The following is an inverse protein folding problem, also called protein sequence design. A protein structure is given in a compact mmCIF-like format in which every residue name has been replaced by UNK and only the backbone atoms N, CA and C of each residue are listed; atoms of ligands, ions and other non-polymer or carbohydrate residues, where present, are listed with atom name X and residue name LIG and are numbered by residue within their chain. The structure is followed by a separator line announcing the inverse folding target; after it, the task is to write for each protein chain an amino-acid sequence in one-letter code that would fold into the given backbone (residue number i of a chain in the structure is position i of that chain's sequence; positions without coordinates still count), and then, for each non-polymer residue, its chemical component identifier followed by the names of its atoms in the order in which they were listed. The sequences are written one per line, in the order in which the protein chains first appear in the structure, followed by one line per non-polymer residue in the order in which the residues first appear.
data_IF_917026588310
#
_entry.id   IF_917026588310
#
_cell.length_a   1.000
_cell.length_b   1.000
_cell.length_c   1.000
_cell.angle_alpha   90.00
_cell.angle_beta   90.00
_cell.angle_gamma   90.00
#
_symmetry.space_group_name_H-M   'P 1'
#
loop_
_entity.id
_entity.type
_entity.pdbx_description
1 polymer ?
#
# COMPACT_ATOMS: atom_id res chain seq x y z
N UNK A 1 -6.81 -0.92 6.36
CA UNK A 1 -4.87 0.38 6.03
C UNK A 1 -4.46 -0.28 5.19
N UNK A 2 -3.46 0.72 4.37
CA UNK A 2 -2.71 -0.48 3.20
C UNK A 2 -1.10 0.05 3.52
N UNK A 3 -0.40 -0.89 3.44
CA UNK A 3 1.23 -0.98 3.29
C UNK A 3 1.73 -1.51 2.65
N UNK A 4 2.68 -0.79 1.57
CA UNK A 4 3.25 -0.79 0.59
C UNK A 4 4.51 -1.63 0.98
N UNK A 5 5.18 -2.44 0.78
CA UNK A 5 6.40 -3.20 0.68
C UNK A 5 6.96 -3.36 -1.08
N UNK A 6 8.21 -2.91 -0.82
CA UNK A 6 9.13 -3.21 -2.20
C UNK A 6 9.33 -4.70 -2.62
N UNK A 7 8.85 -5.26 -3.36
CA UNK A 7 9.40 -6.60 -3.48
C UNK A 7 11.07 -6.66 -4.23
N UNK A 8 11.90 -6.91 -4.34
CA UNK A 8 13.12 -7.00 -4.89
C UNK A 8 13.31 -8.68 -5.61
N UNK A 9 13.65 -9.01 -6.70
CA UNK A 9 14.24 -10.09 -7.31
C UNK A 9 15.41 -11.33 -6.13
N UNK A 10 15.10 -12.10 -6.11
CA UNK A 10 15.62 -13.05 -4.21
C UNK A 10 14.57 -12.87 -3.23
N UNK A 11 13.67 -12.21 -3.42
CA UNK A 11 12.75 -12.28 -2.12
C UNK A 11 11.16 -12.78 -2.27
N UNK A 12 11.17 -13.02 -3.49
CA UNK A 12 9.79 -13.50 -4.07
C UNK A 12 9.47 -14.63 -3.75
N UNK A 13 10.28 -15.49 -3.34
CA UNK A 13 10.69 -17.14 -2.66
C UNK A 13 9.29 -17.11 -1.37
N UNK A 14 9.48 -16.33 -0.81
CA UNK A 14 7.89 -16.57 0.33
C UNK A 14 6.81 -16.55 -0.14
N UNK A 15 6.56 -15.80 -1.51
CA UNK A 15 5.04 -15.59 -1.74
C UNK A 15 4.46 -16.80 -2.34
N UNK A 16 6.14 -17.41 -3.30
CA UNK A 16 5.85 -19.05 -4.31
C UNK A 16 5.71 -20.05 -3.46
N UNK A 17 5.74 -20.17 -1.79
CA UNK A 17 5.78 -20.68 -0.73
C UNK A 17 4.35 -20.56 0.08
N UNK A 18 3.84 -19.58 -0.03
CA UNK A 18 2.61 -19.28 0.33
C UNK A 18 1.04 -20.06 0.55
N UNK A 19 0.93 -21.43 -0.15
CA UNK A 19 0.36 -22.16 -0.57
C UNK A 19 -0.43 -23.33 0.55
N UNK A 20 -0.25 -22.84 1.84
CA UNK A 20 -0.66 -23.91 2.73
C UNK A 20 -0.50 -23.15 4.26
N UNK A 21 -0.99 -21.81 4.78
CA UNK A 21 -0.02 -21.74 5.50
C UNK A 21 -1.73 -20.51 6.74
N UNK A 22 -2.62 -20.95 6.71
CA UNK A 22 -3.90 -20.01 6.92
C UNK A 22 -5.21 -20.26 7.20
N UNK A 23 -6.20 -21.53 7.04
CA UNK A 23 -7.36 -21.25 6.95
C UNK A 23 -8.40 -22.01 8.05
N UNK A 24 -9.37 -21.61 8.04
CA UNK A 24 -10.40 -21.86 9.22
C UNK A 24 -12.22 -21.87 9.09
N UNK A 25 -12.05 -21.79 7.35
CA UNK A 25 -13.41 -22.05 7.03
C UNK A 25 -13.07 -23.54 6.22
N UNK A 26 -13.88 -24.31 6.50
CA UNK A 26 -13.87 -26.04 6.61
C UNK A 26 -14.01 -26.44 4.91
N UNK A 27 -12.71 -25.80 3.77
CA UNK A 27 -12.53 -26.07 2.66
C UNK A 27 -10.91 -26.49 2.68
N UNK A 28 -10.02 -26.79 2.20
CA UNK A 28 -8.93 -27.32 2.00
C UNK A 28 -8.22 -26.12 0.96
N UNK A 29 -7.43 -25.42 1.76
CA UNK A 29 -6.38 -24.42 0.73
C UNK A 29 -7.14 -23.43 0.46
N UNK A 30 -6.45 -22.55 0.48
CA UNK A 30 -6.24 -20.56 -0.14
C UNK A 30 -5.43 -20.73 -1.00
N UNK A 31 -6.05 -21.31 -2.04
CA UNK A 31 -5.04 -21.08 -3.50
C UNK A 31 -5.40 -19.64 -3.58
N UNK A 32 -4.01 -18.50 -3.72
CA UNK A 32 -4.17 -17.00 -4.36
C UNK A 32 -5.16 -16.83 -5.47
N UNK A 33 -5.53 -15.61 -5.79
CA UNK A 33 -6.35 -15.38 -7.31
C UNK A 33 -5.35 -14.15 -7.76
N UNK A 34 -5.35 -14.37 -9.03
CA UNK A 34 -5.14 -13.36 -10.27
C UNK A 34 -6.09 -12.20 -10.23
N UNK A 35 -6.25 -10.81 -10.25
CA UNK A 35 -6.99 -9.90 -10.29
C UNK A 35 -6.13 -8.67 -11.31
N UNK A 36 -7.23 -7.46 -11.46
CA UNK A 36 -6.62 -7.03 -12.45
C UNK A 36 -7.14 -7.09 -13.46
N UNK A 37 -7.34 -5.45 -14.55
CA UNK A 37 -7.58 -5.87 -15.72
C UNK A 37 -6.24 -6.27 -16.88
N UNK A 38 -4.61 -5.88 -16.02
CA UNK A 38 -3.63 -6.56 -16.12
C UNK A 38 -3.90 -8.42 -16.50
N UNK A 39 -4.43 -9.17 -15.74
CA UNK A 39 -4.84 -10.37 -15.34
C UNK A 39 -5.44 -11.01 -16.42
N UNK A 40 -6.30 -9.62 -16.84
CA UNK A 40 -7.63 -9.96 -17.83
C UNK A 40 -6.97 -10.11 -19.19
N UNK A 41 -6.10 -9.39 -19.25
CA UNK A 41 -4.92 -8.77 -20.73
C UNK A 41 -4.21 -9.89 -20.93
N UNK A 42 -3.91 -10.31 -20.08
CA UNK A 42 -2.84 -11.89 -19.90
C UNK A 42 -3.91 -12.84 -19.85
N UNK A 43 -5.37 -13.43 -20.10
CA UNK A 43 -5.69 -14.47 -19.83
C UNK A 43 -5.66 -15.25 -18.76
N UNK A 44 -5.59 -14.73 -17.39
CA UNK A 44 -5.51 -15.46 -15.85
C UNK A 44 -6.39 -14.72 -15.04
N UNK A 45 -7.23 -14.16 -15.10
CA UNK A 45 -8.43 -13.27 -14.56
C UNK A 45 -9.12 -14.17 -13.78
N UNK A 46 -9.33 -14.55 -12.01
CA UNK A 46 -9.62 -15.35 -11.64
C UNK A 46 -9.23 -16.85 -11.58
N UNK A 47 -7.82 -16.77 -12.13
CA UNK A 47 -7.27 -18.34 -12.15
C UNK A 47 -6.40 -18.46 -10.47
N UNK A 48 -6.87 -18.90 -9.82
CA UNK A 48 -6.00 -19.97 -8.91
C UNK A 48 -5.29 -20.00 -8.39
N UNK A 49 -4.11 -19.87 -7.65
CA UNK A 49 -2.45 -19.46 -7.40
C UNK A 49 -1.80 -20.34 -6.54
N UNK A 50 -1.36 -21.79 -6.95
CA UNK A 50 -0.94 -22.93 -6.20
C UNK A 50 0.27 -22.22 -5.64
N UNK A 51 0.76 -23.48 -4.51
CA UNK A 51 1.91 -23.22 -4.26
C UNK A 51 3.01 -23.85 -5.25
N UNK A 52 4.01 -22.72 -5.30
CA UNK A 52 4.87 -22.65 -6.13
C UNK A 52 4.72 -22.50 -7.78
N UNK A 53 3.55 -21.85 -7.92
CA UNK A 53 2.96 -21.46 -9.25
C UNK A 53 3.51 -20.87 -10.06
N UNK A 54 3.78 -21.35 -11.78
CA UNK A 54 4.56 -21.39 -12.37
C UNK A 54 4.07 -19.96 -12.68
N UNK A 55 3.19 -19.73 -13.22
CA UNK A 55 2.60 -18.20 -13.73
C UNK A 55 2.77 -17.51 -13.15
N UNK A 56 2.27 -16.97 -11.60
CA UNK A 56 3.11 -15.98 -10.75
C UNK A 56 4.87 -16.51 -10.56
N UNK A 57 5.42 -17.24 -10.60
CA UNK A 57 7.14 -17.28 -11.00
C UNK A 57 7.51 -16.25 -12.01
N UNK A 58 6.98 -16.67 -13.42
CA UNK A 58 6.95 -16.18 -14.28
C UNK A 58 7.03 -14.77 -14.50
N UNK A 59 6.18 -14.15 -13.93
CA UNK A 59 5.54 -12.85 -13.79
C UNK A 59 6.37 -12.16 -13.08
N UNK A 60 6.93 -12.93 -11.58
CA UNK A 60 7.95 -12.09 -10.49
C UNK A 60 9.14 -11.67 -11.49
N UNK A 61 9.47 -12.53 -13.16
CA UNK A 61 10.86 -12.31 -13.69
C UNK A 61 10.62 -11.74 -14.86
N UNK A 62 9.36 -11.38 -14.64
CA UNK A 62 8.57 -10.06 -16.01
C UNK A 62 8.09 -10.87 -17.22
N UNK A 63 8.15 -12.03 -17.30
CA UNK A 63 7.53 -12.80 -18.45
C UNK A 63 6.01 -13.13 -18.29
N UNK A 64 5.67 -13.30 -19.80
CA UNK A 64 4.35 -13.59 -19.85
C UNK A 64 4.21 -15.10 -19.14
N UNK A 65 2.59 -15.69 -18.70
CA UNK A 65 2.20 -16.48 -17.79
C UNK A 65 3.13 -17.77 -18.59
N UNK A 66 2.92 -17.92 -19.55
CA UNK A 66 3.75 -19.11 -20.22
C UNK A 66 5.18 -19.07 -20.04
N UNK A 67 5.97 -18.15 -19.59
CA UNK A 67 7.31 -17.94 -19.80
C UNK A 67 8.32 -17.74 -20.61
N UNK A 68 7.35 -17.41 -22.42
CA UNK A 68 7.96 -17.12 -23.54
C UNK A 68 8.08 -15.74 -24.01
N UNK A 69 7.58 -15.36 -23.46
CA UNK A 69 7.37 -13.80 -24.15
C UNK A 69 8.10 -12.64 -22.64
N UNK A 70 9.19 -11.99 -22.94
CA UNK A 70 9.59 -10.95 -21.82
C UNK A 70 8.32 -9.65 -21.77
N UNK A 71 7.91 -9.49 -21.14
CA UNK A 71 6.96 -8.46 -21.04
C UNK A 71 7.54 -6.90 -20.34
N UNK A 72 8.77 -7.14 -19.92
CA UNK A 72 9.41 -5.64 -19.11
C UNK A 72 11.18 -5.61 -19.56
N UNK A 73 11.73 -5.14 -19.48
CA UNK A 73 13.03 -5.10 -19.56
C UNK A 73 13.94 -5.24 -18.15
N UNK A 74 14.92 -6.28 -18.14
CA UNK A 74 15.79 -6.14 -16.65
C UNK A 74 15.05 -6.84 -15.70
N UNK A 75 14.84 -8.40 -16.40
CA UNK A 75 14.83 -9.46 -15.67
C UNK A 75 15.68 -9.65 -14.31
N UNK A 76 15.00 -9.75 -13.38
CA UNK A 76 15.33 -10.12 -11.83
C UNK A 76 16.79 -9.76 -12.03
N UNK A 77 17.45 -8.91 -12.76
CA UNK A 77 18.91 -8.37 -12.31
C UNK A 77 19.40 -7.94 -11.26
N UNK A 78 20.38 -7.83 -10.50
CA UNK A 78 20.96 -7.35 -9.77
C UNK A 78 22.12 -6.50 -10.66
N UNK A 79 21.28 -4.59 -10.04
CA UNK A 79 22.20 -3.70 -10.71
C UNK A 79 23.29 -3.13 -10.26
N UNK A 80 24.66 -3.19 -10.20
CA UNK A 80 25.41 -2.33 -9.78
C UNK A 80 25.06 -0.43 -9.63
N UNK A 81 25.37 0.00 -9.05
CA UNK A 81 25.14 1.95 -8.77
C UNK A 81 26.66 2.05 -8.21
N UNK A 82 27.22 3.21 -8.90
CA UNK A 82 28.67 3.41 -8.06
C UNK A 82 28.52 4.61 -7.83
N UNK A 83 28.99 5.39 -6.66
CA UNK A 83 28.53 6.09 -6.16
C UNK A 83 29.89 6.81 -5.60
N UNK A 84 30.38 8.30 -5.05
CA UNK A 84 31.35 8.34 -4.66
C UNK A 84 30.46 8.56 -2.52
N UNK A 85 31.61 8.19 -2.06
CA UNK A 85 31.10 7.92 -0.83
C UNK A 85 32.40 8.59 0.00
N UNK A 86 32.58 9.56 1.05
CA UNK A 86 33.32 9.98 1.97
C UNK A 86 33.96 9.26 2.62
N UNK A 87 35.06 8.55 2.50
CA UNK A 87 35.76 7.58 3.44
C UNK A 87 35.56 8.31 4.68
N UNK A 88 35.85 9.59 5.23
CA UNK A 88 35.61 9.78 6.49
C UNK A 88 34.57 9.79 7.05
N UNK A 89 33.35 10.84 6.51
CA UNK A 89 32.29 11.31 6.83
C UNK A 89 30.95 9.96 6.78
N UNK A 90 31.68 9.00 6.36
CA UNK A 90 30.67 8.54 5.71
C UNK A 90 29.64 8.09 5.03
N UNK A 91 29.74 9.68 4.54
CA UNK A 91 28.36 10.14 3.56
C UNK A 91 28.39 10.32 2.00
N UNK A 92 27.31 9.62 1.32
CA UNK A 92 27.56 9.69 0.15
C UNK A 92 27.32 11.39 -0.51
N UNK A 93 28.25 11.57 -1.48
CA UNK A 93 28.02 12.46 -2.63
C UNK A 93 26.51 12.76 -3.27
N UNK A 94 26.53 13.62 -2.88
CA UNK A 94 24.73 14.27 -3.70
C UNK A 94 24.62 15.32 -5.19
N UNK A 95 23.98 15.07 -5.80
CA UNK A 95 23.78 16.18 -6.49
C UNK A 95 23.29 17.48 -6.15
N UNK A 96 23.13 18.40 -6.95
CA UNK A 96 21.83 19.72 -6.13
C UNK A 96 20.57 19.22 -5.48
N UNK A 97 20.24 18.50 -6.13
CA UNK A 97 18.58 17.95 -6.10
C UNK A 97 18.56 16.97 -5.12
N UNK A 98 19.52 16.96 -3.89
CA UNK A 98 19.61 16.19 -3.04
C UNK A 98 19.55 14.27 -2.94
N UNK A 99 19.87 14.44 -4.79
CA UNK A 99 19.85 13.04 -4.79
C UNK A 99 21.33 12.09 -5.46
N UNK A 100 21.76 10.52 -4.61
CA UNK A 100 22.81 10.19 -4.45
C UNK A 100 23.30 10.43 -6.14
N UNK A 101 24.89 10.71 -6.25
CA UNK A 101 25.68 11.03 -7.23
C UNK A 101 26.33 9.71 -7.81
N UNK A 102 25.26 9.24 -8.80
CA UNK A 102 25.68 8.08 -9.61
C UNK A 102 26.91 8.67 -10.65
N UNK A 103 27.88 7.42 -10.46
CA UNK A 103 28.43 7.53 -11.82
C UNK A 103 28.67 6.89 -12.92
N UNK A 104 28.99 7.51 -13.92
CA UNK A 104 28.98 6.35 -15.51
C UNK A 104 29.93 5.33 -15.53
N UNK A 105 29.69 4.25 -16.18
CA UNK A 105 31.27 2.83 -16.34
C UNK A 105 32.24 3.98 -16.89
N UNK A 106 32.32 5.14 -17.89
CA UNK A 106 33.64 5.44 -17.98
C UNK A 106 34.48 6.39 -16.79
N UNK A 107 33.54 7.08 -15.79
CA UNK A 107 34.00 7.68 -14.92
C UNK A 107 34.16 6.53 -13.57
N UNK A 108 33.85 5.53 -13.55
CA UNK A 108 34.04 4.35 -13.10
C UNK A 108 35.52 3.70 -13.32
N UNK A 109 35.94 3.73 -14.46
CA UNK A 109 37.13 3.23 -15.15
C UNK A 109 37.96 4.17 -15.20
N UNK A 110 37.71 5.55 -15.13
CA UNK A 110 38.83 6.99 -14.91
C UNK A 110 39.49 6.79 -13.63
N UNK A 111 38.10 6.68 -12.41
CA UNK A 111 38.58 6.70 -10.97
C UNK A 111 39.15 5.19 -10.82
N UNK A 112 39.29 3.99 -11.03
CA UNK A 112 39.87 2.68 -11.06
C UNK A 112 41.15 2.91 -12.16
N UNK A 113 41.59 3.17 -12.57
CA UNK A 113 42.91 3.89 -13.42
C UNK A 113 43.74 4.88 -12.42
N UNK A 114 43.38 5.29 -11.83
CA UNK A 114 44.03 6.11 -10.76
C UNK A 114 44.90 7.47 -11.39
N UNK A 115 44.50 8.12 -12.38
CA UNK A 115 45.12 9.32 -13.50
C UNK A 115 43.78 9.83 -13.48
N UNK A 116 43.97 11.40 -12.16
CA UNK A 116 43.35 12.62 -11.99
C UNK A 116 43.37 13.38 -13.56
N UNK A 117 44.49 13.17 -13.99
CA UNK A 117 44.66 14.19 -15.42
C UNK A 117 43.82 13.72 -16.04
N UNK A 118 43.19 12.36 -16.53
CA UNK A 118 42.10 11.67 -17.00
C UNK A 118 40.54 11.80 -16.70
N UNK A 119 40.10 12.35 -15.62
CA UNK A 119 39.11 12.48 -15.16
C UNK A 119 38.44 13.74 -16.28
N UNK A 120 37.30 13.12 -16.38
CA UNK A 120 35.77 13.85 -16.78
C UNK A 120 35.72 15.26 -16.04
N UNK A 121 35.50 16.33 -16.58
CA UNK A 121 35.21 17.72 -16.16
C UNK A 121 34.18 17.47 -15.35
N UNK A 122 33.44 16.87 -14.99
CA UNK A 122 32.48 16.54 -13.97
C UNK A 122 33.40 15.76 -12.68
N UNK A 123 34.45 15.40 -13.04
CA UNK A 123 34.92 14.45 -12.17
C UNK A 123 35.74 15.48 -11.59
N UNK A 124 36.63 16.30 -12.65
CA UNK A 124 37.62 17.23 -11.79
C UNK A 124 37.10 18.44 -11.13
N UNK A 125 35.83 18.88 -11.68
CA UNK A 125 35.07 19.59 -10.47
C UNK A 125 34.97 18.92 -9.54
N UNK A 126 33.96 17.60 -9.01
CA UNK A 126 33.87 17.13 -7.47
C UNK A 126 35.74 16.71 -7.06
N UNK A 127 36.69 16.69 -7.73
CA UNK A 127 37.72 16.92 -6.68
C UNK A 127 38.12 17.90 -6.38
N UNK A 128 37.87 19.13 -6.84
CA UNK A 128 38.27 20.47 -6.88
C UNK A 128 37.17 20.57 -4.91
N UNK A 129 35.98 20.23 -5.41
CA UNK A 129 35.07 20.55 -4.15
C UNK A 129 35.06 20.13 -3.22
N UNK A 130 35.58 18.28 -3.35
CA UNK A 130 35.71 17.42 -2.11
C UNK A 130 37.55 17.46 -1.91
N UNK A 131 37.94 18.64 -2.56
CA UNK A 131 39.76 18.10 -1.91
C UNK A 131 40.35 17.06 -2.27
N UNK A 132 40.48 16.11 -3.24
CA UNK A 132 40.86 14.70 -3.19
C UNK A 132 40.73 14.94 -5.05
N UNK A 133 42.21 14.43 -5.08
CA UNK A 133 42.90 13.84 -6.70
C UNK A 133 42.34 12.39 -6.50
N UNK A 134 42.20 11.59 -5.39
CA UNK A 134 41.93 10.15 -5.82
C UNK A 134 40.52 9.71 -5.28
N UNK A 135 39.54 9.48 -5.90
CA UNK A 135 38.23 8.96 -5.58
C UNK A 135 38.48 7.26 -5.69
N UNK A 136 39.84 6.48 -5.27
CA UNK A 136 39.41 4.92 -5.38
C UNK A 136 39.00 4.82 -3.97
N UNK A 137 39.69 5.77 -3.32
CA UNK A 137 38.93 5.47 -1.60
C UNK A 137 37.55 5.84 -1.38
N UNK A 138 37.08 6.25 -1.93
CA UNK A 138 35.65 7.41 -2.10
C UNK A 138 34.57 6.59 -3.16
N UNK A 139 35.26 5.40 -3.65
CA UNK A 139 34.29 4.62 -5.33
C UNK A 139 33.62 3.41 -4.15
N UNK A 140 32.00 3.63 -4.29
CA UNK A 140 31.23 2.90 -3.32
C UNK A 140 30.55 2.23 -4.43
N UNK A 141 30.42 1.01 -4.21
CA UNK A 141 29.03 0.55 -4.83
C UNK A 141 28.27 -0.24 -4.22
N UNK A 142 26.89 -0.11 -4.58
CA UNK A 142 25.65 -0.65 -4.44
C UNK A 142 25.12 -1.43 -5.24
N UNK A 143 24.68 -2.70 -4.80
CA UNK A 143 23.99 -3.67 -5.67
C UNK A 143 22.32 -3.60 -5.42
N UNK A 144 21.25 -3.09 -6.40
CA UNK A 144 20.65 -3.12 -6.13
C UNK A 144 19.68 -4.51 -7.57
N UNK A 145 19.08 -4.90 -6.05
CA UNK A 145 18.01 -5.98 -7.03
C UNK A 145 16.70 -5.30 -7.74
N UNK A 146 16.47 -5.63 -8.63
CA UNK A 146 15.21 -5.09 -9.73
C UNK A 146 13.82 -5.28 -8.89
N UNK A 147 12.85 -4.14 -9.22
CA UNK A 147 11.69 -4.18 -8.51
C UNK A 147 10.86 -5.52 -9.43
N UNK A 148 10.57 -6.46 -8.66
CA UNK A 148 9.70 -7.65 -9.44
C UNK A 148 8.39 -7.19 -8.88
N UNK A 149 7.63 -6.48 -7.98
CA UNK A 149 6.53 -6.46 -7.24
C UNK A 149 6.06 -5.15 -6.02
N UNK A 150 5.04 -4.85 -6.06
CA UNK A 150 4.83 -3.91 -4.74
C UNK A 150 3.46 -4.87 -3.76
N UNK A 151 3.92 -5.06 -2.72
CA UNK A 151 3.00 -6.05 -1.80
C UNK A 151 2.46 -4.93 -1.01
N UNK A 152 0.70 -4.71 -1.43
CA UNK A 152 -0.43 -3.74 -1.06
C UNK A 152 -0.97 -4.62 0.12
N UNK A 153 -0.41 -4.49 1.47
CA UNK A 153 -0.77 -5.15 2.33
C UNK A 153 -2.57 -4.35 2.67
N UNK A 154 -3.39 -5.17 2.65
CA UNK A 154 -4.76 -4.47 3.13
C UNK A 154 -4.96 -5.01 4.47
N UNK A 155 -5.03 -4.44 5.37
CA UNK A 155 -5.00 -5.04 6.73
C UNK A 155 -6.35 -4.46 7.24
N UNK A 156 -7.09 -5.54 8.08
CA UNK A 156 -8.31 -5.20 8.70
C UNK A 156 -8.38 -4.44 9.89
N UNK A 157 -9.35 -3.69 10.71
CA UNK A 157 -9.24 -3.18 11.95
C UNK A 157 -8.85 -4.40 12.40
N UNK A 158 -8.68 -4.13 13.82
CA UNK A 158 -8.53 -5.45 14.48
C UNK A 158 -10.13 -5.50 15.40
N UNK A 159 -11.08 -4.52 15.41
CA UNK A 159 -12.44 -4.75 15.96
C UNK A 159 -13.13 -5.70 14.59
N UNK A 160 -12.53 -5.67 13.56
CA UNK A 160 -12.84 -6.63 12.67
C UNK A 160 -12.39 -7.93 12.39
N UNK A 161 -11.30 -8.47 12.52
CA UNK A 161 -10.70 -9.06 12.72
C UNK A 161 -11.20 -10.29 14.02
N UNK A 162 -11.36 -9.44 15.17
CA UNK A 162 -11.95 -10.07 16.58
C UNK A 162 -13.66 -10.31 16.15
N UNK A 163 -14.61 -9.68 15.59
CA UNK A 163 -15.77 -9.91 15.27
C UNK A 163 -15.83 -10.75 14.01
N UNK A 164 -15.32 -11.10 12.97
CA UNK A 164 -14.70 -12.55 12.71
C UNK A 164 -14.34 -13.67 13.08
N UNK A 165 -13.38 -13.80 14.09
CA UNK A 165 -12.92 -15.13 15.12
C UNK A 165 -14.06 -15.56 15.54
N UNK A 166 -15.08 -14.14 16.36
CA UNK A 166 -15.73 -14.69 17.44
C UNK A 166 -17.28 -14.77 16.89
N UNK A 167 -17.17 -15.25 15.42
CA UNK A 167 -18.70 -14.86 15.25
C UNK A 167 -18.88 -16.15 15.42
N UNK A 168 -20.47 -16.42 15.56
CA UNK A 168 -21.19 -17.62 16.25
C UNK A 168 -20.94 -18.93 14.53
N UNK A 169 -21.30 -18.24 13.62
CA UNK A 169 -21.18 -19.45 12.90
C UNK A 169 -20.49 -19.39 11.37
N UNK A 170 -20.14 -20.33 10.70
CA UNK A 170 -19.17 -20.50 9.36
C UNK A 170 -20.04 -19.80 8.43
N UNK A 171 -21.14 -19.08 7.76
CA UNK A 171 -21.44 -18.37 7.01
C UNK A 171 -21.17 -16.97 7.92
N UNK A 172 -20.93 -16.60 9.03
CA UNK A 172 -21.18 -14.86 9.15
C UNK A 172 -19.53 -14.75 9.30
N UNK A 173 -18.48 -15.85 8.93
CA UNK A 173 -17.07 -15.33 8.88
C UNK A 173 -16.99 -15.63 7.40
N UNK A 174 -17.73 -16.38 6.71
CA UNK A 174 -17.23 -16.39 5.62
C UNK A 174 -18.01 -14.82 4.83
N UNK A 175 -18.62 -14.80 5.31
CA UNK A 175 -19.22 -12.98 4.84
C UNK A 175 -18.43 -11.86 4.95
N UNK A 176 -17.87 -11.85 6.64
CA UNK A 176 -16.84 -10.92 6.52
C UNK A 176 -15.55 -11.21 6.04
N UNK A 177 -15.48 -12.35 5.71
CA UNK A 177 -13.80 -12.69 4.68
C UNK A 177 -14.49 -11.90 3.07
N UNK A 178 -15.27 -12.28 2.84
CA UNK A 178 -15.93 -11.44 1.24
C UNK A 178 -16.23 -10.16 1.57
N UNK A 179 -16.86 -9.43 2.34
CA UNK A 179 -16.56 -8.16 2.45
C UNK A 179 -15.33 -7.97 2.77
N UNK A 180 -14.50 -8.19 3.42
CA UNK A 180 -13.07 -7.83 2.78
C UNK A 180 -12.04 -7.63 1.55
N UNK A 181 -12.62 -8.98 1.09
CA UNK A 181 -12.20 -9.40 -0.63
C UNK A 181 -12.64 -8.18 -1.43
N UNK A 182 -13.85 -7.64 -1.13
CA UNK A 182 -15.07 -6.77 -1.46
C UNK A 182 -13.95 -5.36 -2.05
N UNK A 183 -13.63 -5.15 -0.60
CA UNK A 183 -12.99 -3.89 -0.26
C UNK A 183 -11.58 -4.13 -0.80
N UNK A 184 -11.23 -5.25 -0.41
CA UNK A 184 -9.81 -5.00 -1.39
C UNK A 184 -9.32 -5.25 -3.17
N UNK A 185 -10.76 -5.92 -3.28
CA UNK A 185 -10.79 -5.64 -5.03
C UNK A 185 -11.12 -3.91 -5.23
N UNK A 186 -11.84 -3.35 -4.52
CA UNK A 186 -12.27 -1.57 -4.37
C UNK A 186 -10.81 -1.36 -4.50
N UNK A 187 -10.27 -1.24 -3.67
CA UNK A 187 -8.95 -0.59 -3.53
C UNK A 187 -7.74 -1.22 -4.71
N UNK A 188 -7.90 -1.91 -4.81
CA UNK A 188 -6.86 -2.61 -6.06
C UNK A 188 -7.87 -1.86 -7.22
N UNK A 189 -8.92 -1.89 -7.79
CA UNK A 189 -9.25 -1.13 -8.92
C UNK A 189 -9.09 0.52 -8.86
N UNK A 190 -8.87 0.80 -7.20
CA UNK A 190 -7.87 2.39 -7.85
C UNK A 190 -6.33 2.11 -7.94
N UNK A 191 -6.00 1.38 -7.45
CA UNK A 191 -4.69 1.18 -7.64
C UNK A 191 -4.15 1.40 -9.02
N UNK A 192 -5.21 0.27 -10.00
CA UNK A 192 -5.22 0.28 -11.07
C UNK A 192 -5.14 1.86 -11.72
N UNK A 193 -5.76 2.23 -11.78
CA UNK A 193 -5.81 3.62 -11.91
C UNK A 193 -4.60 4.30 -11.81
N UNK A 194 -4.16 4.16 -10.74
CA UNK A 194 -2.48 4.93 -10.57
C UNK A 194 -1.34 4.16 -11.66
N UNK A 195 -1.79 3.25 -12.53
CA UNK A 195 -0.73 2.15 -13.04
C UNK A 195 -0.27 2.76 -14.41
N UNK A 196 0.77 3.26 -14.53
CA UNK A 196 1.18 3.52 -15.42
C UNK A 196 2.75 2.83 -15.87
N UNK A 197 3.41 3.23 -17.28
CA UNK A 197 4.39 2.90 -18.17
C UNK A 197 5.72 3.61 -18.12
N UNK A 198 6.57 3.91 -18.60
CA UNK A 198 7.41 4.62 -19.14
C UNK A 198 7.47 4.44 -20.39
N UNK A 199 7.64 4.67 -21.59
CA UNK A 199 8.31 4.35 -22.94
C UNK A 199 8.49 5.35 -23.85
N UNK A 200 9.21 5.03 -25.03
CA UNK A 200 9.30 5.68 -25.97
C UNK A 200 11.09 6.26 -25.61
N UNK A 201 11.97 7.05 -26.69
CA UNK A 201 13.30 6.82 -26.14
C UNK A 201 13.66 8.24 -24.80
N UNK A 202 14.41 7.43 -24.13
CA UNK A 202 14.52 8.09 -22.71
C UNK A 202 13.89 7.79 -21.86
N UNK A 203 12.38 6.99 -21.80
CA UNK A 203 11.35 6.69 -20.81
C UNK A 203 10.42 8.30 -20.79
N UNK A 204 10.53 8.76 -21.59
CA UNK A 204 10.04 10.51 -21.24
C UNK A 204 8.25 10.12 -21.30
N UNK A 205 7.52 9.16 -21.99
CA UNK A 205 6.22 9.39 -21.60
C UNK A 205 5.39 8.70 -21.00
N UNK A 206 4.85 8.66 -20.26
CA UNK A 206 4.03 8.19 -19.59
C UNK A 206 2.70 7.82 -20.17
N UNK A 207 2.55 6.32 -20.34
CA UNK A 207 1.08 5.59 -20.68
C UNK A 207 0.62 5.43 -19.82
N UNK A 208 -0.67 5.49 -19.38
CA UNK A 208 -1.43 4.55 -18.06
C UNK A 208 -1.64 2.91 -18.97
N UNK A 209 -1.52 2.18 -18.10
CA UNK A 209 -1.31 0.95 -17.96
C UNK A 209 -2.79 -0.47 -16.99
N UNK A 210 -2.31 -0.97 -17.59
CA UNK A 210 -3.60 -2.15 -16.73
C UNK A 210 -2.79 -3.31 -15.91
N UNK A 211 -2.84 -3.42 -14.56
CA UNK A 211 -1.57 -4.13 -13.97
C UNK A 211 -2.26 -5.44 -13.69
N UNK A 212 -1.47 -6.22 -13.13
CA UNK A 212 -1.55 -7.55 -12.68
C UNK A 212 -1.59 -7.61 -11.12
N UNK A 213 -2.50 -8.37 -10.48
CA UNK A 213 -2.12 -8.61 -8.95
C UNK A 213 -2.29 -10.13 -8.88
N UNK A 214 -1.76 -10.60 -7.86
CA UNK A 214 -1.86 -11.81 -7.21
C UNK A 214 -2.38 -11.89 -5.38
N UNK A 215 -3.22 -11.92 -5.30
CA UNK A 215 -3.90 -12.20 -4.12
C UNK A 215 -3.92 -12.95 -3.11
N UNK A 216 -3.41 -12.88 -2.18
CA UNK A 216 -3.53 -13.75 -0.55
C UNK A 216 -4.25 -13.48 0.37
N UNK A 217 -5.35 -13.91 0.83
CA UNK A 217 -5.64 -13.45 2.03
C UNK A 217 -5.41 -14.24 3.19
N UNK A 218 -5.30 -13.87 4.18
CA UNK A 218 -5.14 -14.40 5.38
C UNK A 218 -5.37 -13.95 6.65
N UNK A 219 -5.82 -14.74 7.85
CA UNK A 219 -7.07 -15.11 9.05
C UNK A 219 -5.96 -14.51 10.06
N UNK A 220 -4.65 -14.96 10.20
CA UNK A 220 -3.85 -14.82 11.71
C UNK A 220 -2.37 -13.98 11.55
N UNK A 221 -2.58 -13.80 12.84
CA UNK A 221 -1.01 -13.02 12.97
C UNK A 221 0.06 -14.17 12.94
N UNK A 222 1.11 -13.95 12.84
CA UNK A 222 2.61 -15.00 13.35
C UNK A 222 2.63 -15.19 14.97
N UNK A 223 1.45 -14.95 15.36
CA UNK A 223 1.63 -14.83 16.95
C UNK A 223 0.45 -15.66 17.25
N UNK A 224 -0.32 -16.47 16.38
CA UNK A 224 -2.26 -16.97 15.98
C UNK A 224 -2.52 -16.36 16.26
N UNK A 225 -2.82 -14.56 16.84
CA UNK A 225 -4.06 -13.68 17.12
C UNK A 225 -4.86 -13.55 15.88
N UNK A 226 -5.86 -13.42 15.90
CA UNK A 226 -6.93 -13.23 14.71
C UNK A 226 -6.43 -12.05 13.89
N UNK A 227 -6.33 -12.22 12.94
CA UNK A 227 -5.69 -10.70 11.80
C UNK A 227 -5.95 -11.00 10.64
N UNK A 228 -7.05 -10.66 9.89
CA UNK A 228 -7.91 -10.41 8.57
C UNK A 228 -7.03 -9.62 7.64
N UNK A 229 -6.33 -10.18 6.48
CA UNK A 229 -5.49 -9.08 5.85
C UNK A 229 -5.56 -9.40 4.50
N UNK A 230 -5.16 -9.37 3.54
CA UNK A 230 -4.58 -9.70 2.25
C UNK A 230 -3.36 -9.00 1.39
N UNK A 231 -2.39 -9.69 1.14
CA UNK A 231 -1.25 -9.52 0.20
C UNK A 231 -2.07 -9.12 -1.23
N UNK A 232 -1.94 -7.78 -1.66
CA UNK A 232 -2.24 -7.80 -3.07
C UNK A 232 -0.55 -7.02 -3.82
N UNK A 233 -0.39 -8.47 -4.46
CA UNK A 233 0.98 -8.77 -5.46
C UNK A 233 0.78 -7.89 -6.36
N UNK A 234 0.79 -6.35 -6.53
CA UNK A 234 0.86 -5.87 -7.76
C UNK A 234 2.21 -6.33 -8.68
N UNK A 235 2.13 -7.01 -9.44
CA UNK A 235 3.40 -7.73 -10.46
C UNK A 235 3.69 -6.21 -11.18
N UNK A 236 5.57 -6.59 -11.15
CA UNK A 236 5.92 -4.96 -11.83
C UNK A 236 6.06 -5.28 -13.40
N UNK A 237 4.76 -5.55 -13.96
CA UNK A 237 4.49 -5.45 -15.15
C UNK A 237 2.83 -4.65 -15.52
N UNK A 238 2.94 -4.06 -16.75
CA UNK A 238 2.47 -2.86 -17.07
C UNK A 238 1.49 -3.13 -18.37
N UNK A 239 0.67 -3.28 -18.48
CA UNK A 239 -0.06 -3.27 -20.55
C UNK A 239 -0.74 -2.69 -20.78
N UNK A 240 -0.68 -1.39 -21.46
CA UNK A 240 -1.08 -0.55 -22.34
C UNK A 240 -2.53 -0.96 -22.74
N UNK A 241 -3.18 -0.14 -23.51
CA UNK A 241 -4.18 -0.61 -24.41
C UNK A 241 -3.75 -0.86 -25.52
N UNK A 242 -2.86 -0.64 -26.04
CA UNK A 242 -2.29 -1.03 -27.60
C UNK A 242 -1.69 -2.40 -27.46
N UNK A 243 -1.57 -2.70 -26.47
CA UNK A 243 -0.42 -3.87 -25.79
C UNK A 243 0.33 -3.63 -25.85
N UNK A 244 1.33 -2.14 -25.27
CA UNK A 244 3.03 -2.16 -25.08
C UNK A 244 3.08 -2.55 -23.73
N UNK A 245 4.08 -3.05 -23.33
CA UNK A 245 4.82 -3.65 -21.96
C UNK A 245 6.02 -3.00 -21.42
N UNK A 246 5.95 -3.04 -19.77
CA UNK A 246 6.80 -2.07 -19.14
C UNK A 246 6.38 -2.67 -17.95
N UNK A 247 7.92 -2.05 -17.47
CA UNK A 247 7.73 -2.04 -15.70
C UNK A 247 7.04 -1.07 -15.22
N UNK A 248 6.47 -0.95 -14.14
CA UNK A 248 5.49 0.22 -13.47
C UNK A 248 6.16 1.02 -13.07
N UNK A 249 5.49 2.44 -13.08
CA UNK A 249 6.14 3.11 -12.25
C UNK A 249 5.59 3.58 -10.81
N UNK A 250 7.07 2.70 -10.24
CA UNK A 250 6.80 2.86 -8.57
C UNK A 250 6.46 3.93 -8.36
N UNK A 251 6.73 4.86 -8.62
CA UNK A 251 6.47 6.35 -7.97
C UNK A 251 4.90 6.73 -7.55
N UNK A 252 4.38 6.61 -8.57
CA UNK A 252 2.90 6.44 -8.65
C UNK A 252 2.29 5.71 -7.62
N UNK A 253 2.77 4.23 -7.97
CA UNK A 253 1.99 3.30 -7.02
C UNK A 253 2.19 3.50 -5.27
N UNK A 254 3.15 4.65 -4.92
CA UNK A 254 3.76 4.60 -3.42
C UNK A 254 2.69 5.61 -3.41
N UNK A 255 2.28 7.11 -4.31
CA UNK A 255 1.96 8.02 -3.71
C UNK A 255 0.80 7.89 -3.73
N UNK A 256 -0.20 6.72 -4.17
CA UNK A 256 -1.17 5.50 -4.00
C UNK A 256 -2.14 5.13 -2.94
N UNK A 257 -0.68 4.82 -2.33
CA UNK A 257 -0.73 4.20 -0.69
C UNK A 257 -2.02 4.88 0.19
N UNK A 258 -2.17 6.15 0.73
CA UNK A 258 -2.54 6.44 1.38
C UNK A 258 -4.35 6.65 0.77
N UNK A 259 -4.51 7.05 -0.08
CA UNK A 259 -5.81 6.78 -0.91
C UNK A 259 -6.68 5.70 -1.65
N UNK A 260 -5.69 4.21 -1.66
CA UNK A 260 -6.45 2.97 -1.80
C UNK A 260 -6.72 2.41 -0.33
N UNK A 261 -5.83 2.80 0.83
CA UNK A 261 -6.15 2.32 2.00
C UNK A 261 -6.98 2.82 2.79
N UNK A 262 -7.98 4.44 2.26
CA UNK A 262 -8.60 4.77 2.45
C UNK A 262 -10.41 4.34 1.84
N UNK A 263 -9.67 4.02 0.60
CA UNK A 263 -11.08 2.83 0.01
C UNK A 263 -11.50 1.97 0.26
N UNK A 264 -10.14 0.73 0.86
CA UNK A 264 -10.56 -0.04 0.92
C UNK A 264 -11.32 -0.20 2.92
N UNK A 265 -10.88 0.76 3.78
CA UNK A 265 -11.53 0.90 4.91
C UNK A 265 -12.89 2.06 4.62
N UNK A 266 -13.18 2.37 3.91
CA UNK A 266 -14.47 3.09 3.57
C UNK A 266 -15.63 1.58 3.56
N UNK A 267 -15.09 0.73 1.92
CA UNK A 267 -15.40 -0.24 1.49
C UNK A 267 -16.11 -1.39 2.30
N UNK A 268 -15.04 -1.60 3.37
CA UNK A 268 -15.28 -2.34 4.52
C UNK A 268 -15.93 -2.41 5.45
N UNK A 269 -16.21 -1.31 6.34
CA UNK A 269 -16.98 0.03 7.38
C UNK A 269 -18.39 -0.05 6.10
N UNK A 270 -18.58 0.47 5.11
CA UNK A 270 -19.73 0.36 4.65
C UNK A 270 -20.35 -1.27 4.64
N UNK A 271 -19.58 -1.90 4.17
CA UNK A 271 -20.18 -3.92 4.15
C UNK A 271 -20.36 -3.92 5.06
N UNK A 272 -19.79 -4.07 6.66
CA UNK A 272 -20.30 -4.21 7.60
C UNK A 272 -21.17 -3.78 7.99
N UNK A 273 -21.48 -2.42 8.36
CA UNK A 273 -22.24 -1.57 8.71
C UNK A 273 -23.65 -1.87 7.87
N UNK A 274 -24.08 -2.55 6.74
CA UNK A 274 -25.58 -2.84 5.83
C UNK A 274 -25.81 -4.27 6.55
N UNK A 275 -24.61 -4.64 6.21
CA UNK A 275 -24.25 -6.69 6.34
C UNK A 275 -25.32 -7.01 7.62
N UNK A 276 -23.79 -6.14 9.08
CA UNK A 276 -24.30 -6.90 10.06
C UNK A 276 -24.94 -5.55 11.00
N UNK A 277 -25.18 -4.48 10.66
CA UNK A 277 -25.99 -3.69 11.10
C UNK A 277 -24.87 -3.11 12.56
N UNK A 278 -23.29 -3.27 12.23
CA UNK A 278 -22.53 -2.92 13.16
C UNK A 278 -22.44 -1.08 13.41
N UNK A 279 -22.78 -0.68 14.99
CA UNK A 279 -22.17 0.82 15.28
C UNK A 279 -20.50 1.02 14.60
N UNK A 280 -20.25 1.99 13.98
CA UNK A 280 -18.53 2.00 14.30
C UNK A 280 -18.04 3.61 14.44
N UNK A 281 -17.13 3.74 15.00
CA UNK A 281 -16.65 5.38 15.60
C UNK A 281 -14.76 5.33 14.61
N UNK A 282 -14.80 6.02 14.36
CA UNK A 282 -13.52 6.63 13.74
C UNK A 282 -12.40 6.54 14.96
N UNK A 283 -11.19 5.82 14.13
CA UNK A 283 -9.80 5.67 14.91
C UNK A 283 -8.81 6.70 14.05
N UNK A 284 -8.37 7.43 14.43
CA UNK A 284 -7.60 8.48 13.17
C UNK A 284 -6.04 7.89 13.15
N UNK A 285 -5.96 8.16 11.99
CA UNK A 285 -3.66 7.55 12.27
C UNK A 285 -3.22 9.22 12.71
N UNK A 286 -2.38 8.57 13.61
CA UNK A 286 -1.01 9.34 13.51
C UNK A 286 -0.69 10.31 12.49
N UNK A 287 -0.19 11.55 12.82
CA UNK A 287 -0.05 12.38 11.76
C UNK A 287 -1.59 12.77 10.64
N UNK A 288 -2.73 12.02 11.08
CA UNK A 288 -3.90 13.55 10.35
C UNK A 288 -3.92 12.52 8.39
N UNK A 289 -3.34 11.21 8.17
CA UNK A 289 -3.61 10.49 6.95
C UNK A 289 -4.34 9.44 6.40
N UNK A 290 -5.81 10.44 7.36
CA UNK A 290 -6.81 9.15 6.73
C UNK A 290 -6.98 8.63 9.15
N UNK A 291 -8.39 7.99 8.86
CA UNK A 291 -8.84 7.24 9.47
C UNK A 291 -8.96 5.51 9.14
N UNK A 292 -8.97 4.72 10.87
CA UNK A 292 -9.43 3.49 10.71
C UNK A 292 -11.19 3.67 11.50
N UNK A 293 -11.45 2.48 11.93
CA UNK A 293 -12.50 2.82 12.70
C UNK A 293 -12.73 1.67 13.36
N UNK A 294 -13.41 1.96 14.58
CA UNK A 294 -13.61 0.60 15.66
C UNK A 294 -15.07 -0.09 15.77
N UNK A 295 -15.87 -0.63 16.21
CA UNK A 295 -16.73 -1.45 16.40
C UNK A 295 -17.44 -1.52 17.84
N UNK A 296 -18.53 -0.64 17.78
CA UNK A 296 -19.25 -0.34 18.98
C UNK A 296 -19.64 -1.74 19.75
N UNK A 297 -19.08 -2.39 20.94
CA UNK A 297 -19.55 -3.25 21.64
C UNK A 297 -18.37 -4.21 21.48
N UNK A 298 -17.08 -4.13 21.41
CA UNK A 298 -16.02 -4.24 21.18
C UNK A 298 -14.97 -3.41 22.32
N UNK A 299 -14.72 -4.09 23.18
CA UNK A 299 -14.26 -3.29 24.46
C UNK A 299 -12.49 -3.41 24.29
N UNK A 300 -11.65 -2.42 24.84
CA UNK A 300 -10.50 -2.14 24.94
C UNK A 300 -9.70 -4.09 25.53
N UNK A 301 -10.27 -4.54 26.24
CA UNK A 301 -9.82 -5.71 27.04
C UNK A 301 -10.06 -6.69 26.58
N UNK A 302 -10.85 -6.89 25.12
CA UNK A 302 -11.40 -8.03 24.47
C UNK A 302 -10.03 -7.49 23.04
N UNK A 303 -9.36 -6.26 22.50
CA UNK A 303 -8.91 -5.80 21.64
C UNK A 303 -7.35 -6.03 22.52
N UNK A 304 -6.99 -5.89 23.55
CA UNK A 304 -6.07 -6.36 24.68
C UNK A 304 -5.40 -8.01 24.00
N UNK A 305 -6.39 -8.47 24.83
CA UNK A 305 -6.62 -9.81 24.78
C UNK A 305 -5.72 -10.63 23.24
N UNK A 306 -6.57 -10.10 22.45
CA UNK A 306 -6.08 -10.48 20.96
C UNK A 306 -5.08 -9.71 20.45
N UNK A 307 -4.38 -8.66 20.70
CA UNK A 307 -3.10 -7.99 20.43
C UNK A 307 -1.80 -8.07 21.04
N UNK A 308 -2.00 -9.68 21.43
CA UNK A 308 -0.24 -9.54 22.38
C UNK A 308 0.71 -9.34 21.82
N UNK A 309 1.02 -9.40 20.09
CA UNK A 309 2.06 -9.07 19.37
C UNK A 309 2.57 -7.16 19.76
N UNK A 310 1.38 -6.83 19.78
CA UNK A 310 1.54 -5.50 19.51
C UNK A 310 1.93 -5.05 21.23
N UNK A 311 1.53 -5.60 22.48
CA UNK A 311 1.84 -5.93 23.63
C UNK A 311 3.23 -5.95 23.54
N UNK A 312 3.82 -6.74 22.90
CA UNK A 312 5.27 -8.23 23.18
C UNK A 312 5.83 -6.62 22.12
N UNK A 313 5.69 -5.93 21.26
CA UNK A 313 6.34 -5.04 20.54
C UNK A 313 6.71 -3.51 21.49
N UNK A 314 5.52 -3.26 21.88
CA UNK A 314 5.60 -2.04 23.00
C UNK A 314 6.68 -1.76 23.71
N UNK A 315 6.51 -3.23 24.96
CA UNK A 315 7.71 -2.77 25.67
C UNK A 315 8.77 -3.17 25.21
N UNK A 316 9.12 -3.26 23.95
CA UNK A 316 10.80 -3.08 23.42
C UNK A 316 10.83 -2.27 22.32
N UNK A 317 10.04 -1.41 21.98
CA UNK A 317 10.09 -0.24 21.08
C UNK A 317 10.36 1.29 22.40
N UNK A 318 11.48 1.85 21.99
CA UNK A 318 11.27 3.13 22.48
C UNK A 318 10.53 4.44 21.66
N UNK A 319 9.74 5.26 22.70
CA UNK A 319 8.94 6.11 21.60
C UNK A 319 10.33 7.34 20.49
N UNK A 320 11.50 7.15 21.44
CA UNK A 320 12.50 8.07 20.54
C UNK A 320 12.89 7.54 19.45
N UNK A 321 12.65 5.99 19.09
CA UNK A 321 13.40 5.43 18.16
C UNK A 321 12.59 6.03 16.59
N UNK A 322 13.20 5.94 15.84
CA UNK A 322 12.98 5.99 14.25
C UNK A 322 12.54 5.00 13.49
N UNK A 323 11.27 5.68 12.97
CA UNK A 323 10.39 4.16 11.90
C UNK A 323 11.53 2.85 11.45
N UNK A 324 12.82 3.48 11.16
CA UNK A 324 14.20 2.65 10.09
C UNK A 324 14.12 1.68 11.60
N UNK A 325 14.29 2.06 12.42
CA UNK A 325 14.82 1.73 13.80
C UNK A 325 13.97 0.57 14.71
N UNK A 326 12.69 1.23 14.69
CA UNK A 326 11.12 0.37 14.85
C UNK A 326 11.23 -0.81 14.33
N UNK A 327 10.80 -0.67 12.70
CA UNK A 327 11.35 -1.84 12.36
C UNK A 327 11.86 -2.65 11.99
N UNK A 328 13.30 -2.32 12.50
CA UNK A 328 14.20 -3.36 12.45
C UNK A 328 14.28 -4.21 13.77
N UNK A 329 14.26 -3.48 14.90
CA UNK A 329 13.30 -3.86 16.44
C UNK A 329 12.18 -5.16 15.98
N UNK A 330 11.36 -4.72 15.50
CA UNK A 330 10.24 -5.38 15.07
C UNK A 330 10.27 -6.55 14.49
N UNK A 331 11.43 -6.23 13.27
CA UNK A 331 11.62 -7.83 12.74
C UNK A 331 12.77 -8.66 13.23
N UNK A 332 13.77 -8.02 14.67
CA UNK A 332 14.50 -9.45 15.44
C UNK A 332 13.60 -10.27 16.07
N UNK A 333 12.20 -9.97 16.78
CA UNK A 333 11.22 -10.53 17.03
C UNK A 333 10.75 -11.61 16.50
N UNK A 334 10.94 -11.86 15.60
CA UNK A 334 10.25 -12.99 14.66
C UNK A 334 10.25 -13.74 14.73
N UNK A 335 9.70 -15.34 15.22
CA UNK A 335 9.56 -16.26 15.16
C UNK A 335 9.34 -16.82 13.81
N UNK A 336 9.36 -17.84 13.17
CA UNK A 336 9.24 -18.97 12.08
C UNK A 336 7.56 -18.81 12.26
N UNK A 337 6.70 -19.11 11.25
CA UNK A 337 5.21 -19.22 11.37
C UNK A 337 5.37 -20.90 11.96
N UNK A 338 4.76 -21.47 12.98
CA UNK A 338 4.35 -22.75 13.34
C UNK A 338 3.73 -23.16 12.11
N UNK A 339 4.09 -24.00 11.25
CA UNK A 339 3.04 -24.49 10.23
C UNK A 339 2.03 -25.60 10.51
N UNK A 340 2.12 -26.47 11.42
CA UNK A 340 1.24 -27.40 11.75
C UNK A 340 0.21 -26.79 13.01
N UNK A 341 -0.44 -25.35 12.44
CA UNK A 341 -1.22 -25.21 13.58
C UNK A 341 -2.65 -26.12 13.23
N UNK A 342 -3.60 -26.39 14.37
CA UNK A 342 -4.94 -26.88 13.88
C UNK A 342 -5.62 -25.84 13.99
N UNK A 343 -5.98 -25.32 13.06
CA UNK A 343 -7.02 -24.22 12.82
C UNK A 343 -8.48 -24.33 13.40
N UNK A 344 -9.15 -25.28 13.25
CA UNK A 344 -10.21 -25.45 14.26
C UNK A 344 -10.21 -25.40 15.71
N UNK A 345 -9.37 -26.27 16.14
CA UNK A 345 -8.84 -25.88 17.91
C UNK A 345 -8.25 -24.27 18.11
N UNK A 346 -7.52 -23.80 16.97
CA UNK A 346 -7.62 -22.45 17.44
C UNK A 346 -8.03 -21.20 17.40
N UNK A 347 -9.30 -22.15 16.53
CA UNK A 347 -11.05 -20.88 16.50
C UNK A 347 -11.54 -20.86 17.55
N UNK A 348 -11.79 -22.31 17.89
CA UNK A 348 -12.15 -22.52 19.25
C UNK A 348 -11.63 -22.14 20.43
N UNK A 349 -10.50 -21.99 20.82
CA UNK A 349 -9.74 -21.17 21.85
C UNK A 349 -9.70 -19.40 21.79
N UNK A 350 -10.07 -18.99 20.40
CA UNK A 350 -10.66 -17.46 20.33
C UNK A 350 -11.75 -17.56 20.67
N UNK A 351 -12.86 -18.03 20.47
CA UNK A 351 -13.82 -17.94 21.05
C UNK A 351 -14.12 -18.59 22.57
N UNK A 352 -13.64 -19.02 23.13
CA UNK A 352 -13.42 -19.16 24.69
C UNK A 352 -13.22 -17.99 25.09
N UNK A 353 -11.58 -17.89 24.64
CA UNK A 353 -11.09 -16.17 25.16
C UNK A 353 -11.66 -15.35 25.10
N UNK A 354 -12.38 -14.71 23.61
CA UNK A 354 -13.41 -13.84 23.66
C UNK A 354 -14.65 -14.08 24.93
N UNK A 355 -15.72 -15.24 24.96
CA UNK A 355 -16.40 -15.33 25.94
C UNK A 355 -16.16 -14.60 27.07
N UNK A 356 -14.61 -15.13 27.60
CA UNK A 356 -13.79 -15.14 28.79
C UNK A 356 -14.42 -13.59 28.91
N UNK A 357 -13.60 -12.58 27.88
CA UNK A 357 -13.45 -11.36 28.14
C UNK A 357 -14.77 -10.48 28.12
N UNK A 358 -15.94 -11.13 28.15
CA UNK A 358 -17.44 -10.90 27.75
C UNK A 358 -17.87 -10.36 26.52
N UNK A 359 -17.61 -11.16 25.43
CA UNK A 359 -17.69 -10.23 24.12
C UNK A 359 -18.94 -11.13 23.77
N UNK A 360 -20.21 -10.57 23.29
CA UNK A 360 -21.55 -11.30 22.95
C UNK A 360 -21.86 -10.68 21.84
N UNK A 361 -22.10 -11.37 20.74
CA UNK A 361 -22.35 -11.12 19.04
C UNK A 361 -23.64 -10.26 19.10
N UNK A 362 -24.73 -10.83 19.63
CA UNK A 362 -25.78 -9.77 19.76
C UNK A 362 -25.89 -8.42 20.41
N UNK A 363 -24.94 -8.40 20.60
CA UNK A 363 -24.97 -6.63 21.56
C UNK A 363 -23.74 -5.92 20.58
N UNK A 364 -23.12 -6.49 19.63
CA UNK A 364 -22.61 -5.95 18.64
C UNK A 364 -22.93 -5.57 17.30
N UNK A 365 -23.83 -6.83 16.89
CA UNK A 365 -24.78 -6.48 15.59
C UNK A 365 -26.35 -6.31 15.47
N UNK A 366 -27.22 -5.75 14.64
CA UNK A 366 -28.10 -5.38 14.61
C UNK A 366 -28.40 -3.78 15.12
N UNK A 367 -27.37 -2.86 15.47
CA UNK A 367 -27.20 -1.68 16.23
C UNK A 367 -27.72 -0.66 15.40
N UNK A 368 -27.24 -0.86 14.37
CA UNK A 368 -27.22 0.51 13.42
C UNK A 368 -28.18 0.13 12.24
N UNK A 369 -29.12 1.27 11.41
CA UNK A 369 -29.49 1.15 10.73
C UNK A 369 -28.93 1.87 9.44
N UNK A 370 -27.74 1.94 9.02
CA UNK A 370 -26.98 2.45 8.31
C UNK A 370 -27.31 2.76 6.65
N UNK A 371 -27.37 4.50 6.75
CA UNK A 371 -27.84 5.14 5.00
C UNK A 371 -27.24 5.87 3.92
N UNK A 372 -27.17 5.81 3.48
CA UNK A 372 -26.24 6.55 2.23
C UNK A 372 -26.35 8.53 2.47
N UNK A 373 -25.44 8.65 2.29
CA UNK A 373 -26.00 10.45 2.42
C UNK A 373 -26.95 10.76 1.20
N UNK A 374 -28.22 11.28 1.31
CA UNK A 374 -28.62 11.32 0.57
C UNK A 374 -29.34 12.99 0.76
N UNK A 375 -30.02 13.73 1.78
CA UNK A 375 -29.83 15.08 1.48
C UNK A 375 -28.51 15.99 1.26
N UNK A 376 -29.06 16.81 0.80
CA UNK A 376 -28.67 18.61 0.40
C UNK A 376 -27.50 18.80 1.92
N UNK A 377 -28.26 18.91 3.12
CA UNK A 377 -27.72 19.32 4.25
C UNK A 377 -26.45 17.98 4.45
N UNK A 378 -26.63 16.21 4.24
CA UNK A 378 -25.39 15.90 4.95
C UNK A 378 -24.56 16.24 3.56
N UNK A 379 -24.36 16.14 2.40
CA UNK A 379 -23.75 16.66 1.42
C UNK A 379 -22.87 17.58 1.59
N UNK A 380 -23.32 18.90 2.02
CA UNK A 380 -22.90 20.15 2.54
C UNK A 380 -22.04 19.96 3.50
N UNK A 381 -22.27 18.94 4.83
CA UNK A 381 -21.25 18.51 5.69
C UNK A 381 -19.97 18.15 5.38
N UNK A 382 -20.63 16.61 4.44
CA UNK A 382 -19.27 16.26 3.55
C UNK A 382 -18.07 16.57 3.01
N UNK A 383 -18.96 18.00 2.20
CA UNK A 383 -17.79 18.55 1.67
C UNK A 383 -17.18 20.10 2.29
N UNK A 384 -17.87 20.23 3.80
CA UNK A 384 -16.90 20.80 4.42
C UNK A 384 -16.02 20.45 5.46
N UNK A 385 -16.15 19.09 5.61
CA UNK A 385 -15.18 17.70 6.13
C UNK A 385 -14.03 18.04 5.15
N UNK A 386 -14.50 17.36 4.21
CA UNK A 386 -13.02 17.37 3.06
C UNK A 386 -12.40 18.54 2.98
N UNK A 387 -12.88 19.51 2.81
CA UNK A 387 -12.46 20.92 2.59
C UNK A 387 -11.47 21.14 3.60
N UNK A 388 -11.78 21.16 4.75
CA UNK A 388 -11.22 20.97 6.11
C UNK A 388 -10.02 20.16 5.69
N UNK A 389 -9.62 18.53 5.33
CA UNK A 389 -8.51 17.82 5.23
C UNK A 389 -8.03 17.93 3.95
N UNK A 390 -8.36 18.68 3.52
CA UNK A 390 -7.21 18.96 2.61
C UNK A 390 -6.78 20.36 2.34
N UNK A 391 -7.19 21.34 2.86
CA UNK A 391 -6.55 22.78 3.61
C UNK A 391 -5.29 22.09 4.99
N UNK A 392 -5.43 20.85 5.51
CA UNK A 392 -4.74 20.55 6.70
C UNK A 392 -3.23 19.98 5.91
N UNK A 393 -4.03 19.40 4.38
CA UNK A 393 -2.87 18.63 4.06
C UNK A 393 -2.27 19.75 3.02
N UNK A 394 -2.39 20.60 2.81
CA UNK A 394 -1.98 21.86 1.95
C UNK A 394 -1.12 22.20 3.10
N UNK A 395 -1.39 22.16 3.72
CA UNK A 395 0.07 22.88 4.87
C UNK A 395 0.92 22.21 5.31
N UNK A 396 0.67 21.08 4.79
CA UNK A 396 2.11 20.00 4.75
C UNK A 396 3.05 19.56 3.14
N UNK A 397 2.36 20.46 2.44
CA UNK A 397 2.64 20.39 0.93
C UNK A 397 1.55 20.33 -0.01
N UNK A 398 2.22 19.85 -1.18
CA UNK A 398 1.14 20.11 -2.33
C UNK A 398 -0.20 19.00 -2.42
N UNK A 399 -1.73 19.54 -2.34
CA UNK A 399 -2.68 18.73 -2.92
C UNK A 399 -2.33 18.12 -4.14
N UNK A 400 -2.28 16.67 -3.96
CA UNK A 400 -2.56 15.84 -5.41
C UNK A 400 -4.16 14.76 -5.37
N UNK A 401 -4.25 14.25 -6.61
CA UNK A 401 -5.53 13.93 -6.60
C UNK A 401 -5.97 12.61 -5.87
N UNK A 402 -4.34 11.74 -5.57
CA UNK A 402 -4.74 11.03 -4.04
C UNK A 402 -4.65 11.31 -2.90
N UNK A 403 -5.03 13.03 -2.73
CA UNK A 403 -4.61 13.76 -1.61
C UNK A 403 -6.64 13.76 -1.09
N UNK A 404 -7.08 13.99 -2.82
CA UNK A 404 -8.43 14.54 -2.70
C UNK A 404 -9.56 13.37 -2.60
N UNK A 405 -8.82 12.34 -3.09
CA UNK A 405 -9.47 10.83 -2.53
C UNK A 405 -9.15 10.13 -1.25
N UNK A 406 -8.34 10.27 -1.06
CA UNK A 406 -8.46 10.64 0.34
C UNK A 406 -8.91 11.03 1.27
N UNK A 407 -9.12 12.35 1.15
CA UNK A 407 -9.80 13.44 2.25
C UNK A 407 -11.51 12.71 1.99
N UNK A 408 -11.96 12.73 0.64
CA UNK A 408 -13.52 11.96 0.72
C UNK A 408 -13.62 10.85 0.77
N UNK A 409 -12.64 9.94 0.57
CA UNK A 409 -13.13 8.34 1.28
C UNK A 409 -12.64 7.83 2.99
N UNK A 410 -12.14 9.21 3.99
CA UNK A 410 -11.85 9.18 5.38
C UNK A 410 -13.37 10.34 5.91
N UNK A 411 -13.79 10.89 4.76
CA UNK A 411 -14.97 11.79 5.23
C UNK A 411 -16.45 11.01 5.22
N UNK A 412 -16.18 9.88 4.22
CA UNK A 412 -17.50 9.00 4.24
C UNK A 412 -17.92 8.00 5.00
N UNK A 413 -16.52 7.32 5.55
CA UNK A 413 -17.45 6.66 6.50
C UNK A 413 -18.43 5.41 6.47
N UNK A 414 -17.98 5.13 5.27
CA UNK A 414 -18.74 3.94 4.69
C UNK A 414 -19.97 4.83 4.22
N UNK A 415 -20.95 5.64 4.51
CA UNK A 415 -21.70 6.16 3.56
C UNK A 415 -21.80 6.52 2.15
N UNK A 416 -20.48 6.54 1.69
CA UNK A 416 -20.24 6.48 -0.22
C UNK A 416 -19.94 5.36 -0.40
N UNK A 417 -20.39 5.05 -1.57
CA UNK A 417 -19.52 3.99 -2.58
C UNK A 417 -18.76 4.66 -2.55
N UNK A 418 -17.60 3.30 -3.31
CA UNK A 418 -16.76 3.67 -4.01
C UNK A 418 -16.99 4.57 -5.37
N UNK A 419 -17.70 4.28 -6.08
CA UNK A 419 -18.06 4.86 -7.53
C UNK A 419 -18.49 6.49 -6.93
N UNK A 420 -19.30 6.30 -5.79
CA UNK A 420 -19.43 8.09 -5.34
C UNK A 420 -18.68 9.07 -4.63
N UNK A 421 -17.14 8.23 -4.03
CA UNK A 421 -16.06 8.64 -3.86
C UNK A 421 -15.61 9.19 -5.37
N UNK A 422 -15.12 8.29 -6.34
CA UNK A 422 -14.64 8.56 -7.53
C UNK A 422 -15.02 10.14 -8.12
N UNK A 423 -16.73 10.24 -8.53
CA UNK A 423 -17.49 10.77 -9.13
C UNK A 423 -17.39 12.37 -8.02
N UNK A 424 -17.49 12.02 -7.04
CA UNK A 424 -17.22 13.56 -6.03
C UNK A 424 -15.99 14.49 -6.02
N UNK A 425 -14.67 12.99 -6.29
CA UNK A 425 -13.16 13.55 -6.49
C UNK A 425 -13.53 14.26 -7.89
N UNK A 426 -13.85 13.82 -8.91
CA UNK A 426 -14.03 14.36 -10.35
C UNK A 426 -14.72 15.70 -10.15
N UNK A 427 -15.63 15.85 -9.28
CA UNK A 427 -16.08 17.12 -9.01
C UNK A 427 -15.53 18.50 -8.34
N UNK A 428 -14.53 17.80 -7.59
CA UNK A 428 -14.11 18.26 -6.78
C UNK A 428 -12.82 18.83 -8.02
N UNK A 429 -12.17 18.05 -8.72
CA UNK A 429 -11.18 18.53 -9.34
C UNK A 429 -11.74 19.76 -10.60
N UNK A 430 -13.04 19.21 -10.71
CA UNK A 430 -13.54 19.73 -12.00
C UNK A 430 -13.72 21.65 -11.40
N UNK A 431 -14.22 21.70 -10.20
CA UNK A 431 -14.39 22.46 -9.99
C UNK A 431 -12.82 23.49 -8.79
N UNK A 432 -12.00 22.96 -8.95
CA UNK A 432 -10.77 23.23 -8.02
C UNK A 432 -10.09 24.22 -9.64
N UNK A 433 -9.91 23.08 -10.70
CA UNK A 433 -9.52 23.77 -11.70
C UNK A 433 -9.93 24.84 -12.41
N UNK A 434 -11.33 24.98 -12.30
CA UNK A 434 -12.17 26.52 -12.61
C UNK A 434 -11.78 27.48 -11.74
N UNK A 435 -11.19 27.71 -10.66
CA UNK A 435 -10.82 28.78 -9.43
C UNK A 435 -9.71 28.68 -9.45
N UNK A 436 -8.40 27.81 -10.07
CA UNK A 436 -7.01 27.47 -10.33
C UNK A 436 -6.57 26.91 -10.97
N UNK A 437 -6.46 28.24 -12.55
CA UNK A 437 -5.55 27.23 -13.53
C UNK A 437 -4.45 27.58 -13.16
N UNK A 438 -3.77 26.29 -13.80
CA UNK A 438 -2.34 26.50 -14.01
C UNK A 438 -1.76 26.38 -15.17
N UNK A 439 -0.71 26.91 -15.37
CA UNK A 439 -0.49 27.17 -17.24
C UNK A 439 0.80 26.09 -17.72
N UNK A 440 0.91 24.61 -16.78
CA UNK A 440 1.60 23.70 -16.66
C UNK A 440 1.54 22.38 -16.64
N UNK A 441 0.38 22.08 -16.63
CA UNK A 441 -0.11 20.66 -16.60
C UNK A 441 0.64 19.80 -15.61
N UNK A 442 0.84 20.51 -14.68
CA UNK A 442 0.80 19.40 -13.31
C UNK A 442 0.21 19.37 -12.52
N UNK A 443 -0.09 17.88 -11.72
CA UNK A 443 -0.97 17.79 -10.79
C UNK A 443 -0.90 18.59 -9.47
N UNK A 444 -0.96 19.64 -9.01
CA UNK A 444 -0.90 20.51 -7.56
C UNK A 444 -2.00 21.39 -7.56
N UNK A 445 -2.69 21.00 -6.85
CA UNK A 445 -3.63 22.14 -6.17
C UNK A 445 -3.69 22.81 -4.73
N UNK A 446 -3.66 24.22 -5.13
CA UNK A 446 -3.68 25.07 -4.18
C UNK A 446 -4.96 25.64 -3.65
N UNK A 447 -5.34 25.46 -2.26
CA UNK A 447 -6.44 25.83 -1.90
C UNK A 447 -5.98 27.63 -1.53
N UNK A 448 -5.32 28.78 -2.94
CA UNK A 448 -5.67 29.54 -2.16
C UNK A 448 -6.87 30.61 -2.02
N UNK A 449 -6.91 31.52 -1.06
CA UNK A 449 -7.89 32.52 -0.23
C UNK A 449 -9.48 32.18 -1.08
N UNK A 450 -9.67 32.44 -1.62
CA UNK A 450 -10.62 32.00 -2.55
C UNK A 450 -11.80 30.87 -2.46
N UNK A 451 -11.11 29.43 -1.29
CA UNK A 451 -11.85 28.38 -1.08
C UNK A 451 -12.21 28.81 0.18
N UNK A 452 -11.38 29.56 0.77
CA UNK A 452 -11.29 29.67 2.24
C UNK A 452 -13.05 30.79 2.66
N UNK A 453 -12.44 32.30 1.78
CA UNK A 453 -13.58 33.36 1.55
C UNK A 453 -14.93 33.01 1.53
N UNK A 454 -15.40 31.71 1.07
CA UNK A 454 -17.35 31.56 0.62
C UNK A 454 -17.57 30.82 1.88
N UNK A 455 -17.30 29.67 3.29
CA UNK A 455 -17.69 29.20 3.94
C UNK A 455 -17.32 30.17 5.41
N UNK A 456 -17.07 31.36 5.24
CA UNK A 456 -16.78 31.73 6.95
C UNK A 456 -18.28 32.89 6.41
N UNK A 457 -19.21 32.82 6.86
CA UNK A 457 -20.37 33.84 7.24
C UNK A 457 -21.69 33.59 6.54
N UNK A 458 -22.73 33.18 6.94
CA UNK A 458 -23.86 33.24 6.61
C UNK A 458 -24.44 32.31 5.25
N UNK A 459 -24.64 30.81 5.27
CA UNK A 459 -25.59 29.67 4.92
C UNK A 459 -25.57 28.93 5.41
#
# INVERSE_FOLDING_TARGET
MNSIDIIRAGRESYYLSLGKDDYYTGHADPEGVFLGAGAKSLRILGQTIQERDPTLKNLFQGLSPDGKTELRQGLATVREYHTLRDPLTQQTVRTESGKPLYLSRDEVAQIQNGDANRYSDRLKSLSKTHQTDDFSAWLHTTERASVVAYDNVFSAPKDVSILWSLSPNEKDRETIVTLHQRATKAAISYLEEQAFIRTGKGGILSEPARATFAVFTHTTSRELDPQLHSHALMLNVGITAEGKTGALDGKEILEARYASGMIYQNELRRGLERHFGVETYDQPFSKGRGSSFGISGISEGIKEEFSRRTVEIRQRVDPGMTAKQKRAEVLKTRKEKDKNVDNAALLKEWQQRGKAQGFCWDKVVGKAKTKNISTEKEYRLLYREVATRLHASEQRGSVKDHTIVTSIASAARGKLSTQDVHKIAAGFKTQFLKSHPQSNGKTLYTLNEKGFKRITEND
#
